data_IF_815877885999
#
_entry.id   IF_815877885999
#
_cell.length_a   1.000
_cell.length_b   1.000
_cell.length_c   1.000
_cell.angle_alpha   90.00
_cell.angle_beta   90.00
_cell.angle_gamma   90.00
#
_symmetry.space_group_name_H-M   'P 1'
#
loop_
_entity.id
_entity.type
_entity.pdbx_description
1 polymer ?
#
# COMPACT_ATOMS: atom_id res chain seq x y z
N UNK A 1 -14.68 -0.02 4.22
CA UNK A 1 -15.73 -0.76 4.27
C UNK A 1 -15.25 -1.70 2.93
N UNK A 2 -14.90 -3.13 3.64
CA UNK A 2 -14.73 -3.92 2.27
C UNK A 2 -15.34 -4.65 1.40
N UNK A 3 -15.36 -3.62 0.28
CA UNK A 3 -16.05 -3.94 -1.12
C UNK A 3 -16.97 -5.30 -1.54
N UNK A 4 -15.81 -6.05 -1.08
CA UNK A 4 -16.47 -7.87 -1.68
C UNK A 4 -18.20 -8.00 -1.25
N UNK A 5 -18.36 -7.68 0.14
CA UNK A 5 -19.74 -7.87 0.47
C UNK A 5 -20.83 -7.21 0.03
N UNK A 6 -20.41 -5.83 -0.63
CA UNK A 6 -21.10 -4.42 -1.12
C UNK A 6 -21.87 -5.27 -2.44
N UNK A 7 -20.30 -6.04 -3.37
CA UNK A 7 -20.77 -6.24 -4.72
C UNK A 7 -21.81 -7.73 -4.43
N UNK A 8 -21.39 -8.44 -4.03
CA UNK A 8 -22.20 -9.71 -3.62
C UNK A 8 -23.71 -9.61 -3.30
N UNK A 9 -23.77 -8.29 -2.43
CA UNK A 9 -25.19 -7.84 -2.29
C UNK A 9 -26.18 -6.99 -3.45
N UNK A 10 -25.41 -6.95 -4.14
CA UNK A 10 -25.63 -5.82 -5.40
C UNK A 10 -25.66 -6.81 -6.47
N UNK A 11 -25.24 -7.64 -6.86
CA UNK A 11 -25.38 -9.19 -7.55
C UNK A 11 -25.64 -10.18 -7.09
N UNK A 12 -26.87 -10.90 -6.57
CA UNK A 12 -27.61 -11.72 -5.75
C UNK A 12 -27.40 -12.99 -5.85
N UNK A 13 -27.84 -12.61 -7.47
CA UNK A 13 -28.12 -14.10 -8.76
C UNK A 13 -26.46 -14.56 -9.12
N UNK A 14 -25.66 -13.78 -8.77
CA UNK A 14 -23.85 -14.41 -9.60
C UNK A 14 -23.21 -14.46 -8.51
N UNK A 15 -22.43 -16.10 -8.41
CA UNK A 15 -21.33 -16.30 -7.55
C UNK A 15 -20.32 -15.62 -8.03
N UNK A 16 -19.67 -15.02 -7.24
CA UNK A 16 -18.08 -14.32 -6.94
C UNK A 16 -17.33 -15.19 -6.48
N UNK A 17 -16.24 -15.69 -7.62
CA UNK A 17 -14.99 -16.30 -7.02
C UNK A 17 -14.20 -15.41 -6.94
N UNK A 18 -13.10 -15.54 -6.10
CA UNK A 18 -11.96 -14.71 -5.64
C UNK A 18 -10.22 -15.53 -6.00
N UNK A 19 -9.59 -15.01 -6.71
CA UNK A 19 -8.23 -15.84 -6.64
C UNK A 19 -6.95 -14.89 -6.63
N UNK A 20 -6.19 -15.24 -6.31
CA UNK A 20 -4.81 -14.03 -5.98
C UNK A 20 -4.43 -14.91 -6.78
N UNK A 21 -3.55 -14.01 -7.83
CA UNK A 21 -2.75 -14.25 -8.60
C UNK A 21 -0.75 -13.29 -8.54
N UNK A 22 0.12 -13.59 -8.84
CA UNK A 22 1.13 -12.42 -8.72
C UNK A 22 1.24 -11.81 -9.92
N UNK A 23 1.35 -12.50 -11.57
CA UNK A 23 0.29 -11.75 -12.50
C UNK A 23 -0.49 -11.70 -13.07
N UNK A 24 -0.90 -10.53 -13.82
CA UNK A 24 -2.13 -10.61 -14.16
C UNK A 24 -2.50 -11.30 -15.41
N UNK A 25 -4.05 -12.30 -15.28
CA UNK A 25 -4.00 -13.48 -16.38
C UNK A 25 -4.68 -12.68 -17.89
N UNK A 26 -4.25 -13.45 -18.98
CA UNK A 26 -4.85 -13.48 -19.89
C UNK A 26 -6.06 -13.44 -20.10
N UNK A 27 -7.33 -12.48 -19.94
CA UNK A 27 -8.59 -12.54 -20.01
C UNK A 27 -9.06 -12.98 -21.67
N UNK A 28 -8.31 -13.53 -22.61
CA UNK A 28 -8.48 -13.84 -23.82
C UNK A 28 -8.22 -15.44 -23.67
N UNK A 29 -7.66 -15.82 -22.77
CA UNK A 29 -7.24 -17.47 -22.46
C UNK A 29 -7.54 -17.97 -21.37
N UNK A 30 -7.08 -17.33 -19.98
CA UNK A 30 -7.92 -17.76 -18.54
C UNK A 30 -9.43 -18.31 -18.55
N UNK A 31 -9.58 -18.44 -17.62
CA UNK A 31 -11.19 -18.80 -17.02
C UNK A 31 -11.25 -17.80 -16.35
N UNK A 32 -10.98 -16.27 -16.32
CA UNK A 32 -11.66 -14.90 -15.34
C UNK A 32 -12.19 -13.88 -16.57
N UNK A 33 -13.28 -14.16 -15.75
CA UNK A 33 -14.24 -13.00 -16.01
C UNK A 33 -13.70 -11.22 -16.30
N UNK A 34 -12.83 -10.68 -15.31
CA UNK A 34 -12.36 -9.79 -14.79
C UNK A 34 -10.69 -10.13 -13.98
N UNK A 35 -9.80 -9.24 -13.86
CA UNK A 35 -8.47 -8.77 -13.48
C UNK A 35 -8.38 -7.78 -13.00
N UNK A 36 -7.55 -7.48 -11.69
CA UNK A 36 -7.78 -6.42 -11.03
C UNK A 36 -6.33 -6.20 -10.03
N UNK A 37 -5.54 -5.28 -11.22
CA UNK A 37 -4.06 -5.31 -10.70
C UNK A 37 -3.68 -3.75 -10.86
N UNK A 38 -2.72 -3.46 -9.41
CA UNK A 38 -2.05 -2.58 -9.51
C UNK A 38 -0.91 -2.03 -10.67
N UNK A 39 -1.25 -1.51 -11.46
CA UNK A 39 -0.56 -1.37 -12.61
C UNK A 39 -0.51 0.34 -13.33
N UNK A 40 0.61 0.88 -13.84
CA UNK A 40 0.65 1.41 -14.75
C UNK A 40 -0.41 1.11 -16.47
N UNK A 41 -1.74 2.37 -16.34
CA UNK A 41 -2.72 2.30 -17.40
C UNK A 41 -2.37 1.97 -18.83
N UNK A 42 -2.33 1.06 -19.53
CA UNK A 42 -1.84 1.17 -21.42
C UNK A 42 -2.57 1.43 -22.17
N UNK A 43 -3.92 1.88 -21.67
CA UNK A 43 -5.02 2.77 -22.35
C UNK A 43 -5.92 1.57 -23.27
N UNK A 44 -5.84 0.40 -23.02
CA UNK A 44 -6.32 -0.64 -23.88
C UNK A 44 -7.89 -0.45 -23.63
N UNK A 45 -9.11 -0.47 -24.49
CA UNK A 45 -10.71 -0.40 -24.40
C UNK A 45 -11.12 -1.36 -23.31
N UNK A 46 -10.14 -2.24 -22.97
CA UNK A 46 -10.68 -3.21 -21.86
C UNK A 46 -10.11 -3.35 -20.59
N UNK A 47 -9.46 -1.77 -20.39
CA UNK A 47 -9.35 -1.58 -19.14
C UNK A 47 -9.62 -0.26 -18.52
N UNK A 48 -10.28 -0.32 -17.36
CA UNK A 48 -10.69 0.77 -16.44
C UNK A 48 -9.84 1.23 -15.40
N UNK A 49 -9.20 2.37 -15.15
CA UNK A 49 -8.99 2.80 -14.13
C UNK A 49 -10.04 2.94 -12.70
N UNK A 50 -9.85 2.09 -12.00
CA UNK A 50 -10.78 2.07 -10.74
C UNK A 50 -10.26 3.30 -9.73
N UNK A 51 -9.40 3.50 -9.31
CA UNK A 51 -8.22 4.43 -8.39
C UNK A 51 -6.79 4.80 -8.68
N UNK A 52 -6.61 5.90 -8.91
CA UNK A 52 -4.86 6.28 -8.80
C UNK A 52 -4.27 5.71 -7.25
N UNK A 53 -3.42 5.51 -6.91
CA UNK A 53 -2.57 5.14 -5.30
C UNK A 53 -1.54 6.07 -5.54
N UNK A 54 -1.11 6.55 -4.22
CA UNK A 54 0.12 7.34 -3.48
C UNK A 54 0.33 6.47 -2.77
N UNK A 55 2.21 6.69 -2.69
CA UNK A 55 2.65 5.78 -1.26
C UNK A 55 3.06 6.86 -0.36
N UNK A 56 2.43 6.92 0.71
CA UNK A 56 3.16 7.73 1.89
C UNK A 56 3.31 6.93 3.34
N UNK A 57 3.63 7.82 3.80
CA UNK A 57 4.31 7.10 5.70
C UNK A 57 3.31 7.43 6.63
N UNK A 58 3.25 6.47 6.95
CA UNK A 58 1.98 6.48 8.35
C UNK A 58 2.40 5.59 9.66
N UNK A 59 1.59 6.76 10.44
CA UNK A 59 2.14 6.00 12.05
C UNK A 59 1.12 5.75 13.11
N UNK A 60 1.07 4.85 13.72
CA UNK A 60 0.01 4.88 14.82
C UNK A 60 -0.59 6.70 15.29
N UNK A 61 -1.63 6.73 15.53
CA UNK A 61 -2.16 8.18 16.09
C UNK A 61 -1.20 8.57 17.55
N UNK A 62 -1.12 7.72 18.41
CA UNK A 62 -1.11 7.71 19.59
C UNK A 62 1.27 7.89 19.36
N UNK A 63 1.74 8.20 18.36
CA UNK A 63 3.07 8.35 17.86
C UNK A 63 3.03 9.86 17.86
N UNK A 64 4.39 10.41 18.35
CA UNK A 64 4.55 11.72 18.20
C UNK A 64 4.86 12.29 16.56
N UNK A 65 3.95 13.18 16.30
CA UNK A 65 3.79 13.76 14.48
C UNK A 65 5.49 14.58 14.32
N UNK A 66 6.12 14.04 15.27
CA UNK A 66 7.61 15.49 14.39
C UNK A 66 8.16 14.85 13.53
N UNK A 67 9.55 15.38 13.17
CA UNK A 67 9.76 15.43 11.79
C UNK A 67 10.57 14.13 11.89
N UNK A 68 10.97 13.40 10.40
CA UNK A 68 11.17 12.08 10.37
C UNK A 68 12.84 12.37 10.48
N UNK A 69 13.17 13.45 10.75
CA UNK A 69 14.44 13.35 11.41
C UNK A 69 15.06 13.68 12.82
N UNK A 70 14.07 13.22 13.91
CA UNK A 70 13.91 13.57 15.01
C UNK A 70 13.54 12.09 15.42
N UNK A 71 13.42 11.07 14.45
CA UNK A 71 12.46 9.62 14.96
C UNK A 71 13.59 9.05 15.17
N UNK A 72 14.40 9.11 15.74
CA UNK A 72 15.94 8.03 16.08
C UNK A 72 15.73 6.89 16.31
N UNK A 73 14.18 6.35 16.63
CA UNK A 73 14.16 5.54 17.05
C UNK A 73 12.75 4.14 16.68
N UNK A 74 12.60 4.87 15.49
CA UNK A 74 11.13 3.91 14.81
C UNK A 74 11.22 3.00 13.88
N UNK A 75 11.19 1.71 14.21
CA UNK A 75 11.14 0.71 12.49
C UNK A 75 10.68 1.21 11.87
N UNK A 76 11.03 1.18 10.37
CA UNK A 76 10.62 1.34 8.86
C UNK A 76 9.72 -0.12 8.61
N UNK A 77 8.85 0.08 8.46
CA UNK A 77 7.91 -1.58 7.84
C UNK A 77 7.19 -1.32 6.55
N UNK A 78 8.69 -1.84 6.02
CA UNK A 78 8.06 -2.10 3.98
C UNK A 78 7.75 -3.42 3.67
N UNK A 79 7.12 -3.15 2.58
CA UNK A 79 6.26 -4.33 1.53
C UNK A 79 7.63 -4.50 0.40
N UNK A 80 7.81 -6.03 0.25
CA UNK A 80 8.95 -5.92 -0.69
C UNK A 80 7.54 -6.27 -2.41
N UNK A 81 6.54 -6.26 -1.71
CA UNK A 81 6.11 -6.47 -3.07
C UNK A 81 5.55 -4.66 -3.77
N UNK A 82 6.31 -3.58 -3.30
CA UNK A 82 6.49 -2.79 -3.72
C UNK A 82 6.76 -2.59 -4.80
N UNK A 83 6.65 -2.76 -6.85
CA UNK A 83 7.42 -3.35 -7.89
C UNK A 83 8.23 -1.90 -8.24
N UNK A 84 9.23 -1.62 -8.38
CA UNK A 84 10.24 -0.59 -9.04
C UNK A 84 10.48 0.58 -7.48
N UNK A 85 12.02 -0.45 -7.09
CA UNK A 85 12.62 0.62 -6.43
C UNK A 85 13.43 1.65 -7.49
N UNK A 86 12.46 2.89 -7.38
CA UNK A 86 13.49 4.01 -8.00
C UNK A 86 12.80 5.35 -7.54
N UNK A 87 12.44 4.81 -6.03
CA UNK A 87 11.20 6.71 -5.60
C UNK A 87 12.20 7.56 -4.86
N UNK A 88 12.72 8.24 -5.40
CA UNK A 88 13.38 9.33 -4.66
C UNK A 88 14.53 10.02 -5.53
N UNK A 89 14.98 11.25 -5.14
CA UNK A 89 16.17 12.05 -6.15
C UNK A 89 17.45 11.10 -5.97
N UNK A 90 17.05 10.18 -4.97
CA UNK A 90 18.25 9.22 -4.77
C UNK A 90 18.38 7.88 -5.62
N UNK A 91 17.28 7.71 -6.03
CA UNK A 91 16.52 6.83 -6.81
C UNK A 91 16.70 5.25 -5.96
N UNK A 92 16.99 5.26 -5.00
CA UNK A 92 16.93 3.85 -3.73
C UNK A 92 15.82 4.66 -2.73
N UNK A 93 15.34 3.04 -2.15
CA UNK A 93 14.64 3.34 -0.85
C UNK A 93 14.22 2.13 0.24
N UNK A 94 14.75 2.35 1.01
CA UNK A 94 14.71 3.27 2.02
C UNK A 94 16.61 4.38 1.48
N UNK A 95 16.34 5.12 1.60
CA UNK A 95 17.58 6.17 1.42
C UNK A 95 17.86 6.81 2.41
N UNK A 96 19.11 6.51 2.84
CA UNK A 96 19.56 6.75 4.04
C UNK A 96 19.87 8.76 4.29
N UNK A 97 19.54 8.89 3.47
CA UNK A 97 19.81 10.73 2.50
C UNK A 97 18.99 11.47 2.84
N UNK A 98 17.50 10.70 2.69
CA UNK A 98 16.10 11.28 2.49
C UNK A 98 15.91 10.97 3.43
N UNK A 99 15.71 9.65 4.28
CA UNK A 99 15.42 9.26 5.58
C UNK A 99 16.17 9.01 6.55
N UNK A 100 17.30 10.14 7.66
CA UNK A 100 18.07 9.76 8.29
C UNK A 100 17.67 8.70 9.46
N UNK A 101 17.24 7.55 8.98
CA UNK A 101 16.93 6.74 10.15
C UNK A 101 18.15 5.94 10.36
N UNK A 102 18.36 5.90 11.68
CA UNK A 102 18.95 5.14 12.52
C UNK A 102 18.07 3.66 12.53
N UNK A 103 18.36 2.52 12.13
CA UNK A 103 18.04 1.07 12.54
C UNK A 103 16.79 0.70 12.01
N UNK A 104 16.66 -0.90 11.97
CA UNK A 104 16.31 -1.88 10.79
C UNK A 104 15.09 -1.65 10.46
N UNK A 105 14.87 -1.93 8.47
CA UNK A 105 13.90 -1.98 8.11
C UNK A 105 12.95 -3.07 7.95
N UNK A 106 12.40 -3.60 8.81
CA UNK A 106 11.26 -4.79 8.71
C UNK A 106 10.74 -4.94 7.37
N UNK A 107 11.84 -5.79 6.23
CA UNK A 107 11.09 -5.72 4.82
C UNK A 107 10.10 -7.21 5.07
N UNK A 108 8.64 -7.05 5.29
CA UNK A 108 7.91 -7.97 5.19
C UNK A 108 7.20 -8.66 3.92
N UNK A 109 7.35 -9.94 3.61
CA UNK A 109 6.49 -10.63 2.45
C UNK A 109 5.46 -9.90 2.23
N UNK A 110 4.83 -9.57 3.13
CA UNK A 110 3.19 -9.22 3.67
C UNK A 110 2.77 -8.02 3.57
N UNK A 111 1.84 -7.58 3.19
CA UNK A 111 1.41 -6.04 3.64
C UNK A 111 1.00 -6.17 4.77
N UNK A 112 -0.22 -7.37 4.47
CA UNK A 112 -1.18 -7.20 6.37
C UNK A 112 -0.20 -7.08 7.50
N UNK A 113 1.30 -7.92 7.68
CA UNK A 113 1.87 -7.66 8.52
C UNK A 113 2.52 -6.48 8.68
N UNK A 114 3.64 -5.84 7.98
CA UNK A 114 3.45 -4.65 8.20
C UNK A 114 2.22 -3.32 8.64
N UNK A 115 1.13 -3.89 8.02
CA UNK A 115 0.03 -2.84 8.32
C UNK A 115 0.08 -3.13 10.07
N UNK A 116 -0.40 -4.17 10.21
CA UNK A 116 -0.52 -4.84 11.76
C UNK A 116 0.02 -3.86 12.60
N UNK A 117 1.73 -4.30 12.52
CA UNK A 117 2.54 -3.87 13.33
C UNK A 117 2.82 -2.22 13.14
N UNK A 118 2.07 -1.22 11.82
CA UNK A 118 1.74 -0.14 12.23
C UNK A 118 0.98 0.52 13.14
N UNK A 119 0.08 -0.07 13.18
CA UNK A 119 -1.54 -0.16 13.55
C UNK A 119 -0.88 -0.65 15.46
N UNK A 120 -0.19 -1.34 15.60
CA UNK A 120 0.51 -1.72 16.98
C UNK A 120 1.48 -0.50 17.49
N UNK A 121 2.01 0.37 16.75
CA UNK A 121 2.59 1.52 16.87
C UNK A 121 4.18 1.28 17.01
N UNK A 122 4.60 -0.28 16.07
CA UNK A 122 6.12 -0.21 16.19
C UNK A 122 6.64 0.79 15.23
N UNK A 123 6.27 1.64 14.33
CA UNK A 123 7.16 1.93 13.21
C UNK A 123 6.11 2.83 12.46
N UNK A 124 7.10 3.23 11.15
CA UNK A 124 5.99 4.17 10.06
C UNK A 124 5.73 3.08 9.31
N UNK A 125 5.04 3.43 8.67
CA UNK A 125 4.58 2.38 7.43
C UNK A 125 4.71 2.93 6.45
N UNK A 126 5.30 2.18 5.34
CA UNK A 126 5.73 2.95 3.91
C UNK A 126 4.39 2.15 3.37
N UNK A 127 3.30 2.34 2.57
CA UNK A 127 2.32 1.68 1.57
C UNK A 127 1.61 2.85 0.67
N UNK A 128 0.62 1.82 0.26
CA UNK A 128 -0.02 2.11 -0.55
C UNK A 128 -1.45 2.60 0.35
N UNK A 129 -1.53 3.69 -0.18
CA UNK A 129 -2.94 5.24 0.30
C UNK A 129 -4.16 3.89 0.41
N UNK A 130 -4.39 3.72 -0.77
CA UNK A 130 -5.72 3.09 -0.81
C UNK A 130 -5.73 1.83 0.08
N UNK A 131 -4.31 0.97 0.52
CA UNK A 131 -4.45 -0.14 1.33
C UNK A 131 -4.90 0.14 2.36
N UNK A 132 -4.74 1.38 3.49
CA UNK A 132 -4.68 2.25 4.93
C UNK A 132 -5.76 3.21 5.05
N UNK A 133 -6.71 3.03 3.87
CA UNK A 133 -7.27 4.38 3.41
C UNK A 133 -8.48 4.00 4.98
N UNK A 134 -9.12 3.08 5.35
CA UNK A 134 -9.83 2.70 6.31
C UNK A 134 -9.37 3.14 8.07
N UNK A 135 -8.07 2.69 8.02
CA UNK A 135 -7.54 2.97 9.09
C UNK A 135 -6.79 4.10 9.50
N UNK A 136 -6.56 4.89 8.02
CA UNK A 136 -6.91 6.21 8.34
C UNK A 136 -7.96 7.25 8.33
N UNK A 137 -9.17 7.05 8.50
CA UNK A 137 -10.68 6.95 8.26
C UNK A 137 -11.08 7.02 9.87
N UNK A 138 -10.87 6.01 10.21
CA UNK A 138 -10.77 5.34 11.87
C UNK A 138 -10.20 6.18 12.67
N UNK A 139 -8.69 6.76 12.42
CA UNK A 139 -8.26 7.27 12.84
C UNK A 139 -6.74 6.80 13.78
N UNK A 140 -6.51 5.79 13.69
CA UNK A 140 -5.91 4.78 13.62
C UNK A 140 -4.43 5.11 13.23
N UNK A 141 -4.40 5.78 12.05
CA UNK A 141 -3.28 5.82 11.96
C UNK A 141 -3.38 7.24 11.00
N UNK A 142 -2.01 8.19 10.89
CA UNK A 142 -2.30 9.37 10.64
C UNK A 142 -1.07 9.15 9.45
N UNK A 143 -1.14 10.71 8.73
CA UNK A 143 -0.27 10.80 7.83
C UNK A 143 0.81 11.97 8.51
N UNK A 144 2.31 11.36 8.76
CA UNK A 144 2.75 12.60 9.89
C UNK A 144 3.43 13.17 8.81
N UNK A 145 3.88 13.20 7.62
CA UNK A 145 4.73 14.37 6.67
C UNK A 145 3.85 14.15 5.74
N UNK A 146 3.94 15.28 4.74
CA UNK A 146 3.17 15.72 3.40
C UNK A 146 3.88 14.84 2.12
N UNK A 147 5.35 14.54 2.17
CA UNK A 147 5.93 13.96 1.35
C UNK A 147 4.89 12.84 0.67
N UNK A 148 5.01 12.83 -0.17
CA UNK A 148 4.26 11.74 -1.57
C UNK A 148 5.37 10.97 -2.33
N UNK A 149 5.65 9.68 -2.57
CA UNK A 149 6.27 8.56 -3.43
C UNK A 149 5.38 8.66 -4.19
N UNK A 150 5.84 8.39 -6.09
CA UNK A 150 5.18 7.77 -6.85
C UNK A 150 5.87 6.84 -6.93
N UNK A 151 5.65 5.73 -7.68
CA UNK A 151 5.66 4.61 -8.64
C UNK A 151 6.50 4.85 -9.87
#
# INVERSE_FOLDING_TARGET
>A
MPRLPGIRKALPDTSVAVTVLEDAPNLSRDLFDLSLFMSQPTGDCGETVIAEDQIFGFVHRALPRTSISTVTSVSILSCTTTPGRKTGPCGVFPCPACFPISREVLDTPNYSIALAEALAGAGILIGHHLLVEDSIRRGDLVRPFPQTWRL
#
